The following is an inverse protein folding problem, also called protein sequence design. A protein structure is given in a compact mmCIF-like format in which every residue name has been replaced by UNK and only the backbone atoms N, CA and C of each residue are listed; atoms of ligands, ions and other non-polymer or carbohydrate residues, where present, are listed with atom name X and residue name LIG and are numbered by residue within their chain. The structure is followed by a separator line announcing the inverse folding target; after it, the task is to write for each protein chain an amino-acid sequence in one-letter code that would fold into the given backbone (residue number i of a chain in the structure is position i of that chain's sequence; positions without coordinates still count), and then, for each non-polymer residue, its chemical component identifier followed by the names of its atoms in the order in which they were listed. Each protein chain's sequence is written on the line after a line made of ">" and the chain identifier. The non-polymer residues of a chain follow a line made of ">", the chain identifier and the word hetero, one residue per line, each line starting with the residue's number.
data_IF_821215636276
#
_entry.id   IF_821215636276
#
_cell.length_a   1.000
_cell.length_b   1.000
_cell.length_c   1.000
_cell.angle_alpha   90.00
_cell.angle_beta   90.00
_cell.angle_gamma   90.00
#
_symmetry.space_group_name_H-M   'P 1'
#
loop_
_entity.id
_entity.type
_entity.pdbx_description
1 polymer ?
#
# COMPACT_ATOMS: atom_id res chain seq x y z
N UNK A 1 42.14 -14.41 -0.32
CA UNK A 1 42.62 -13.12 -0.86
C UNK A 1 43.10 -12.42 0.38
N UNK A 2 41.92 -11.93 1.33
CA UNK A 2 42.20 -10.76 2.23
C UNK A 2 42.94 -11.33 3.56
N UNK A 3 42.74 -12.83 3.91
CA UNK A 3 43.82 -13.30 4.88
C UNK A 3 45.22 -13.65 4.48
N UNK A 4 45.59 -13.55 3.20
CA UNK A 4 46.76 -13.71 2.46
C UNK A 4 47.59 -12.75 2.60
N UNK A 5 46.44 -11.45 2.53
CA UNK A 5 47.01 -9.86 2.75
C UNK A 5 47.59 -9.33 3.83
N UNK A 6 46.72 -10.06 4.92
CA UNK A 6 46.94 -9.28 5.98
C UNK A 6 48.15 -10.71 6.61
N UNK A 7 48.51 -11.87 6.34
CA UNK A 7 49.71 -12.44 6.26
C UNK A 7 50.91 -11.41 6.02
N UNK A 8 50.78 -11.01 4.99
CA UNK A 8 51.86 -10.40 4.20
C UNK A 8 52.22 -9.27 4.62
N UNK A 9 51.15 -8.46 5.34
CA UNK A 9 51.14 -7.07 6.25
C UNK A 9 51.95 -7.59 7.43
N UNK A 10 51.69 -8.54 7.84
CA UNK A 10 52.02 -8.68 9.37
C UNK A 10 53.35 -9.20 9.66
N UNK A 11 53.82 -9.97 8.32
CA UNK A 11 55.01 -10.29 8.30
C UNK A 11 55.87 -9.09 7.59
N UNK A 12 55.61 -8.28 6.71
CA UNK A 12 56.61 -6.95 6.60
C UNK A 12 56.44 -6.38 7.42
N UNK A 13 55.46 -6.21 8.59
CA UNK A 13 55.79 -5.44 9.94
C UNK A 13 56.84 -5.94 11.11
N UNK A 14 56.60 -7.50 10.87
CA UNK A 14 57.61 -8.10 12.07
C UNK A 14 59.16 -7.99 10.78
N UNK A 15 59.11 -7.80 9.95
CA UNK A 15 60.41 -7.53 9.52
C UNK A 15 60.84 -6.04 9.22
N UNK A 16 60.26 -5.17 9.31
CA UNK A 16 60.13 -3.74 9.50
C UNK A 16 60.73 -3.98 11.16
N UNK A 17 59.84 -4.00 12.43
CA UNK A 17 60.75 -3.52 13.30
C UNK A 17 62.07 -4.67 14.00
N UNK A 18 61.95 -5.62 13.46
CA UNK A 18 63.36 -6.17 13.73
C UNK A 18 64.71 -5.53 12.72
N UNK A 19 64.41 -5.15 11.37
CA UNK A 19 65.22 -4.18 10.85
C UNK A 19 65.58 -3.15 11.06
N UNK A 20 64.36 -2.57 12.07
CA UNK A 20 64.47 -1.41 12.59
C UNK A 20 65.39 -1.29 13.95
N UNK A 21 65.01 -1.98 14.91
CA UNK A 21 65.91 -2.39 15.93
C UNK A 21 67.49 -2.73 15.95
N UNK A 22 67.75 -3.45 14.72
CA UNK A 22 68.68 -3.84 14.26
C UNK A 22 69.66 -2.20 13.77
N UNK A 23 68.94 -1.85 13.19
CA UNK A 23 69.45 -0.05 12.69
C UNK A 23 69.69 0.76 13.67
N UNK A 24 69.14 0.88 14.71
CA UNK A 24 69.65 1.35 15.90
C UNK A 24 71.05 1.25 16.29
N UNK A 25 70.99 -0.12 16.26
CA UNK A 25 72.57 -0.59 16.93
C UNK A 25 73.74 -0.51 16.39
N UNK A 26 73.54 0.55 14.98
CA UNK A 26 74.51 0.09 13.88
C UNK A 26 75.74 1.58 14.33
N UNK A 27 76.51 0.91 15.47
CA UNK A 27 78.42 1.53 14.97
C UNK A 27 79.24 0.65 14.02
N UNK A 28 78.49 -0.88 14.03
CA UNK A 28 79.24 -1.64 13.38
C UNK A 28 78.69 -2.68 12.91
N UNK A 29 79.11 -4.09 12.21
CA UNK A 29 78.53 -5.49 11.54
C UNK A 29 77.69 -6.27 12.75
N UNK A 30 77.02 -5.92 12.64
CA UNK A 30 76.00 -6.90 13.25
C UNK A 30 75.82 -8.25 13.73
N UNK A 31 76.01 -9.15 14.54
CA UNK A 31 75.53 -10.61 14.23
C UNK A 31 74.39 -10.85 14.87
N UNK A 32 73.45 -10.79 13.94
CA UNK A 32 72.52 -11.37 14.20
C UNK A 32 72.04 -13.12 14.41
N UNK A 33 71.67 -13.65 16.04
CA UNK A 33 71.33 -14.81 16.45
C UNK A 33 69.94 -14.89 16.37
N UNK A 34 69.49 -15.68 15.59
CA UNK A 34 68.51 -15.53 15.02
C UNK A 34 68.28 -17.34 15.50
N UNK A 35 67.10 -18.29 16.26
CA UNK A 35 66.87 -19.62 16.23
C UNK A 35 68.21 -20.48 16.19
N UNK A 36 69.54 -19.84 16.95
CA UNK A 36 70.69 -20.20 17.04
C UNK A 36 71.49 -20.49 16.11
N UNK A 37 71.00 -19.64 14.93
CA UNK A 37 72.06 -19.32 13.72
C UNK A 37 72.75 -17.57 13.91
N UNK A 38 74.04 -18.02 13.65
CA UNK A 38 74.57 -16.45 14.20
C UNK A 38 75.00 -16.11 12.37
N UNK A 39 74.57 -14.81 11.86
CA UNK A 39 74.96 -14.65 10.57
C UNK A 39 75.26 -13.34 10.86
N UNK A 40 76.25 -12.98 10.20
CA UNK A 40 76.72 -11.06 10.15
C UNK A 40 76.08 -10.58 8.75
N UNK A 41 75.38 -9.94 8.92
CA UNK A 41 74.74 -9.32 8.27
C UNK A 41 75.02 -7.61 7.77
N UNK A 42 75.39 -7.13 6.31
CA UNK A 42 75.37 -6.22 5.99
C UNK A 42 75.22 -4.88 5.64
N UNK A 43 74.88 -3.49 6.10
CA UNK A 43 74.12 -2.74 5.97
C UNK A 43 73.49 -2.40 5.07
N UNK A 44 73.57 -3.00 3.79
CA UNK A 44 73.44 -2.88 2.74
C UNK A 44 72.21 -4.08 2.28
N UNK A 45 72.73 -5.57 2.91
CA UNK A 45 71.43 -6.51 3.10
C UNK A 45 70.52 -5.96 4.17
N UNK A 46 70.93 -5.09 5.27
CA UNK A 46 69.60 -4.64 5.85
C UNK A 46 68.72 -3.98 5.20
N UNK A 47 69.08 -2.47 3.98
CA UNK A 47 68.55 -1.85 3.11
C UNK A 47 68.01 -2.47 2.60
N UNK A 48 68.53 -3.79 1.72
CA UNK A 48 67.35 -4.73 0.82
C UNK A 48 66.41 -5.43 1.69
N UNK A 49 66.27 -5.92 2.97
CA UNK A 49 64.99 -6.56 3.59
C UNK A 49 64.20 -5.99 3.89
N UNK A 50 65.23 -4.21 4.46
CA UNK A 50 63.72 -3.01 4.72
C UNK A 50 63.12 -2.92 3.37
N UNK A 51 63.67 -2.51 2.10
CA UNK A 51 62.90 -2.62 0.69
C UNK A 51 61.65 -3.71 0.42
N UNK A 52 61.89 -4.67 0.91
CA UNK A 52 61.68 -6.09 0.42
C UNK A 52 60.45 -5.53 1.10
N UNK A 53 60.51 -5.73 2.60
CA UNK A 53 59.20 -5.11 3.96
C UNK A 53 58.12 -4.18 3.39
N UNK A 54 59.09 -3.14 2.75
CA UNK A 54 58.00 -2.33 2.48
C UNK A 54 57.04 -2.34 1.40
N UNK A 55 57.80 -3.32 0.34
CA UNK A 55 57.12 -3.87 -1.17
C UNK A 55 56.06 -4.55 -0.23
N UNK A 56 55.85 -5.84 0.65
CA UNK A 56 54.88 -6.21 1.27
C UNK A 56 54.25 -5.84 1.87
N UNK A 57 54.51 -5.16 2.23
CA UNK A 57 53.45 -4.11 3.59
C UNK A 57 52.45 -3.45 2.26
N UNK A 58 52.93 -2.42 1.35
CA UNK A 58 52.25 -1.71 0.08
C UNK A 58 51.87 -2.61 -0.80
N UNK A 59 51.89 -3.98 -1.01
CA UNK A 59 51.20 -4.85 -1.44
C UNK A 59 49.96 -5.83 -0.74
N UNK A 60 50.37 -5.84 0.81
CA UNK A 60 49.18 -6.44 1.29
C UNK A 60 48.05 -5.18 1.44
N UNK A 61 48.10 -4.17 1.60
CA UNK A 61 47.54 -2.97 1.43
C UNK A 61 46.80 -2.79 -0.02
N UNK A 62 47.33 -3.29 -1.24
CA UNK A 62 46.82 -3.15 -1.74
C UNK A 62 45.76 -3.71 -2.29
N UNK A 63 46.22 -5.22 -1.45
CA UNK A 63 44.99 -6.15 -1.90
C UNK A 63 43.70 -6.37 -1.38
N UNK A 64 44.40 -5.71 0.08
CA UNK A 64 43.21 -5.40 1.24
C UNK A 64 42.21 -3.95 0.34
N UNK A 65 42.70 -3.13 -0.01
CA UNK A 65 41.77 -2.33 -0.97
C UNK A 65 41.46 -2.56 -1.68
N UNK A 66 42.04 -3.18 -3.03
CA UNK A 66 40.93 -3.56 -3.76
C UNK A 66 39.70 -4.68 -3.08
N UNK A 67 39.74 -5.95 -2.26
CA UNK A 67 38.85 -6.14 -1.21
C UNK A 67 37.73 -5.37 -1.11
N UNK A 68 37.80 -4.25 -0.23
CA UNK A 68 37.21 -3.43 0.21
C UNK A 68 36.15 -2.59 -1.08
N UNK A 69 36.78 -2.36 -2.30
CA UNK A 69 36.69 -1.76 -3.26
C UNK A 69 34.84 -2.80 -4.14
N UNK A 70 35.91 -4.26 -4.05
CA UNK A 70 34.46 -5.28 -4.44
C UNK A 70 33.30 -5.79 -3.27
N UNK A 71 33.60 -5.14 -2.19
CA UNK A 71 32.75 -5.18 -1.10
C UNK A 71 31.74 -3.76 -1.18
N UNK A 72 32.06 -2.89 -1.81
CA UNK A 72 31.58 -1.71 -2.06
C UNK A 72 30.66 -1.79 -2.81
N UNK A 73 30.68 -2.46 -3.91
CA UNK A 73 29.88 -2.89 -5.02
C UNK A 73 28.65 -3.60 -4.80
N UNK A 74 29.04 -4.52 -3.80
CA UNK A 74 27.89 -5.80 -3.61
C UNK A 74 26.68 -5.04 -2.48
N UNK A 75 27.64 -4.42 -1.44
CA UNK A 75 26.86 -3.60 -0.93
C UNK A 75 25.69 -2.36 -1.64
N UNK A 76 25.59 -1.88 -2.35
CA UNK A 76 24.51 -1.57 -3.48
C UNK A 76 24.18 -2.53 -4.09
N UNK A 77 23.84 -3.50 -4.56
CA UNK A 77 23.44 -4.76 -5.18
C UNK A 77 22.68 -5.06 -4.34
N UNK A 78 23.12 -5.35 -2.84
CA UNK A 78 21.88 -5.71 -1.35
C UNK A 78 20.95 -4.83 -1.50
N UNK A 79 21.18 -3.52 -1.29
CA UNK A 79 20.29 -2.59 -1.14
C UNK A 79 19.61 -2.20 -2.27
N UNK A 80 19.57 -2.81 -3.73
CA UNK A 80 18.81 -2.94 -4.32
C UNK A 80 17.84 -3.56 -4.61
N UNK A 81 18.53 -5.02 -4.42
CA UNK A 81 17.66 -6.23 -3.79
C UNK A 81 16.99 -6.08 -2.73
N UNK A 82 17.24 -5.27 -1.41
CA UNK A 82 16.65 -4.88 -0.71
C UNK A 82 15.17 -4.16 -0.82
N UNK A 83 15.05 -3.06 -1.99
CA UNK A 83 14.54 -1.93 -2.09
C UNK A 83 13.65 -3.02 -3.16
N UNK A 84 13.71 -3.76 -3.83
CA UNK A 84 12.87 -4.33 -4.42
C UNK A 84 12.27 -5.89 -4.08
N UNK A 85 12.47 -6.31 -2.87
CA UNK A 85 11.94 -6.93 -2.22
C UNK A 85 10.72 -6.42 -1.58
N UNK A 86 10.91 -4.68 -1.05
CA UNK A 86 9.97 -3.88 -0.34
C UNK A 86 8.89 -3.86 -1.00
N UNK A 87 9.04 -3.81 -2.31
CA UNK A 87 8.38 -3.25 -3.38
C UNK A 87 7.39 -4.33 -4.15
N UNK A 88 7.66 -5.59 -4.00
CA UNK A 88 6.97 -6.67 -3.89
C UNK A 88 6.41 -6.78 -3.01
N UNK A 89 6.70 -6.64 -2.02
CA UNK A 89 5.80 -6.98 -0.63
C UNK A 89 4.81 -6.26 -1.14
N UNK A 90 5.30 -4.78 -0.87
CA UNK A 90 4.03 -3.52 -0.94
C UNK A 90 3.01 -3.57 -2.14
N UNK A 91 3.39 -4.65 -3.41
CA UNK A 91 2.72 -5.03 -4.33
C UNK A 91 1.64 -5.96 -3.64
N UNK A 92 2.39 -7.31 -3.38
CA UNK A 92 1.18 -8.31 -2.56
C UNK A 92 0.37 -7.62 -1.71
N UNK A 93 0.68 -6.95 -0.87
CA UNK A 93 -0.08 -6.93 0.49
C UNK A 93 -1.71 -5.42 -0.18
N UNK A 94 -0.76 -4.69 -1.38
CA UNK A 94 -2.09 -3.76 -2.36
C UNK A 94 -2.92 -4.72 -2.99
N UNK A 95 -2.63 -6.22 -3.23
CA UNK A 95 -3.79 -7.10 -4.13
C UNK A 95 -4.17 -7.69 -2.78
N UNK A 96 -3.76 -8.43 -1.87
CA UNK A 96 -4.38 -8.23 -0.72
C UNK A 96 -5.69 -7.57 -0.20
N UNK A 97 -5.32 -6.46 -0.38
CA UNK A 97 -6.30 -5.42 0.09
C UNK A 97 -7.40 -4.78 -0.93
N UNK A 98 -7.06 -5.20 -2.29
CA UNK A 98 -7.65 -5.08 -3.42
C UNK A 98 -8.77 -5.94 -3.46
N UNK A 99 -8.62 -7.37 -3.20
CA UNK A 99 -9.51 -8.58 -2.94
C UNK A 99 -10.26 -8.62 -2.17
N UNK A 100 -9.86 -8.35 -1.10
CA UNK A 100 -10.87 -8.17 0.25
C UNK A 100 -12.02 -7.07 -0.35
N UNK A 101 -11.17 -5.83 -0.61
CA UNK A 101 -12.36 -4.63 -0.89
C UNK A 101 -13.70 -5.54 -2.23
N UNK A 102 -13.30 -5.93 -2.98
CA UNK A 102 -14.12 -6.56 -3.41
C UNK A 102 -15.27 -8.13 -3.07
N UNK A 103 -14.66 -8.62 -1.92
CA UNK A 103 -15.22 -9.93 -1.39
C UNK A 103 -16.22 -8.70 -0.35
N UNK A 104 -15.69 -7.78 0.06
CA UNK A 104 -16.42 -6.74 0.49
C UNK A 104 -17.44 -6.39 0.08
N UNK A 105 -17.47 -6.18 -0.86
CA UNK A 105 -18.59 -5.21 -1.92
C UNK A 105 -19.05 -6.64 -2.58
N UNK A 106 -18.79 -7.74 -2.63
CA UNK A 106 -20.13 -8.41 -3.03
C UNK A 106 -20.70 -8.99 -2.02
N UNK A 107 -20.31 -9.02 -1.00
CA UNK A 107 -21.23 -9.11 0.14
C UNK A 107 -22.45 -8.58 0.54
N UNK A 108 -22.12 -6.79 0.30
CA UNK A 108 -22.70 -5.70 0.50
C UNK A 108 -23.76 -5.76 -1.02
N UNK A 109 -23.36 -6.04 -1.70
CA UNK A 109 -24.75 -6.16 -2.99
C UNK A 109 -25.90 -7.41 -2.90
N UNK A 110 -24.95 -8.72 -2.26
CA UNK A 110 -25.78 -9.49 -1.98
C UNK A 110 -26.67 -9.10 -0.65
N UNK A 111 -26.39 -8.38 0.03
CA UNK A 111 -27.00 -8.21 1.52
C UNK A 111 -28.39 -6.65 1.03
N UNK A 112 -28.26 -6.11 -0.09
CA UNK A 112 -28.84 -5.15 -1.12
C UNK A 112 -29.92 -5.64 -1.80
N UNK A 113 -29.57 -6.84 -2.53
CA UNK A 113 -30.46 -7.58 -3.15
C UNK A 113 -31.41 -8.07 -2.34
N UNK A 114 -30.87 -8.89 -1.34
CA UNK A 114 -31.77 -9.70 -0.37
C UNK A 114 -33.02 -8.87 0.42
N UNK A 115 -32.62 -7.51 0.69
CA UNK A 115 -33.72 -6.78 1.27
C UNK A 115 -34.01 -6.00 0.21
N UNK A 116 -33.63 -6.10 -1.59
CA UNK A 116 -34.73 -5.81 -2.16
C UNK A 116 -35.75 -6.58 -2.26
N UNK A 117 -35.48 -8.01 -2.31
CA UNK A 117 -36.61 -9.27 -2.57
C UNK A 117 -37.46 -9.49 -1.62
N UNK A 118 -36.88 -8.71 -0.19
CA UNK A 118 -38.02 -8.85 1.03
C UNK A 118 -38.96 -7.45 0.95
N UNK A 119 -38.70 -6.28 0.16
CA UNK A 119 -39.40 -5.04 0.28
C UNK A 119 -40.33 -5.47 -1.31
N UNK A 120 -40.20 -6.12 -2.18
CA UNK A 120 -40.64 -6.64 -2.82
C UNK A 120 -41.82 -7.50 -2.36
N UNK A 121 -41.50 -8.65 -1.92
CA UNK A 121 -42.58 -9.17 -1.56
C UNK A 121 -43.81 -8.63 -0.44
N UNK A 122 -42.91 -7.89 -0.12
CA UNK A 122 -43.96 -6.77 1.08
C UNK A 122 -44.94 -6.14 0.30
N UNK A 123 -44.26 -5.67 -0.61
CA UNK A 123 -45.11 -4.31 -1.90
C UNK A 123 -46.15 -5.34 -2.45
N UNK A 124 -45.92 -6.82 -3.14
CA UNK A 124 -46.87 -7.96 -3.27
C UNK A 124 -47.34 -7.95 -2.52
N UNK A 125 -47.56 -8.31 -1.29
CA UNK A 125 -48.32 -8.41 0.30
C UNK A 125 -49.34 -7.59 0.47
N UNK A 126 -48.84 -6.21 0.53
CA UNK A 126 -49.42 -5.01 0.76
C UNK A 126 -50.37 -4.90 -0.54
N UNK A 127 -50.14 -4.87 -1.57
CA UNK A 127 -51.46 -5.03 -3.22
C UNK A 127 -52.00 -5.85 -2.75
N UNK A 128 -51.82 -7.15 -2.62
CA UNK A 128 -53.01 -8.14 -2.51
C UNK A 128 -54.25 -7.66 -1.30
N UNK A 129 -53.45 -7.14 -0.32
CA UNK A 129 -54.39 -7.05 0.74
C UNK A 129 -55.11 -5.66 0.19
N UNK A 130 -54.41 -4.66 -0.13
CA UNK A 130 -55.47 -3.07 -0.72
C UNK A 130 -56.60 -3.78 -1.70
N UNK A 131 -56.19 -4.93 -2.36
CA UNK A 131 -57.30 -5.05 -3.47
C UNK A 131 -58.24 -6.28 -2.68
N UNK A 132 -58.02 -6.60 -2.17
CA UNK A 132 -59.18 -7.38 -0.95
C UNK A 132 -59.64 -6.32 0.06
N UNK A 133 -59.32 -5.24 0.58
CA UNK A 133 -60.21 -4.11 1.19
C UNK A 133 -60.89 -3.40 -0.06
N UNK A 134 -59.95 -2.90 -1.36
CA UNK A 134 -61.14 -2.32 -2.44
C UNK A 134 -62.56 -3.17 -2.36
N UNK A 135 -62.18 -4.91 -2.63
CA UNK A 135 -63.44 -5.63 -2.65
C UNK A 135 -64.38 -5.66 -1.59
N UNK A 136 -63.99 -5.66 -0.30
CA UNK A 136 -64.88 -5.64 0.11
C UNK A 136 -65.83 -4.27 0.43
N UNK A 137 -65.27 -3.17 -0.18
CA UNK A 137 -65.42 -1.93 0.19
C UNK A 137 -66.82 -1.82 -0.39
N UNK A 138 -66.45 -2.13 -1.86
CA UNK A 138 -67.53 -2.18 -2.88
C UNK A 138 -68.44 -2.95 -2.75
N UNK A 139 -68.35 -4.57 -2.04
CA UNK A 139 -69.46 -5.11 -1.52
C UNK A 139 -70.44 -3.89 -0.44
N UNK A 140 -69.64 -3.95 0.17
CA UNK A 140 -70.18 -3.15 1.31
C UNK A 140 -70.88 -1.83 0.90
N UNK A 141 -70.44 -1.10 -0.01
CA UNK A 141 -71.28 -0.03 -0.99
C UNK A 141 -72.34 -0.47 -1.11
N UNK A 142 -72.30 -1.75 -2.21
CA UNK A 142 -73.79 -2.17 -2.52
C UNK A 142 -74.60 -2.39 -1.74
N UNK A 143 -74.63 -3.38 -0.78
CA UNK A 143 -75.28 -3.40 0.77
C UNK A 143 -76.05 -2.28 1.38
N UNK A 144 -75.40 -0.85 1.30
CA UNK A 144 -75.38 0.11 2.40
C UNK A 144 -76.47 0.91 1.48
N UNK A 145 -75.96 1.09 0.33
CA UNK A 145 -76.47 2.42 -0.49
C UNK A 145 -76.16 3.15 -0.25
N UNK A 146 -76.07 4.45 -0.78
CA UNK A 146 -75.59 6.20 -0.89
C UNK A 146 -76.09 6.54 -0.03
N UNK A 147 -75.14 6.87 1.06
CA UNK A 147 -75.78 7.55 2.80
C UNK A 147 -76.12 9.13 2.53
N UNK A 148 -76.79 10.18 3.10
CA UNK A 148 -76.86 11.37 3.19
C UNK A 148 -75.86 11.97 2.92
N UNK A 149 -74.62 11.59 4.24
CA UNK A 149 -73.29 12.40 4.10
C UNK A 149 -72.24 12.52 2.62
N UNK A 150 -73.17 10.93 2.11
CA UNK A 150 -72.28 10.91 0.76
C UNK A 150 -72.81 11.77 -0.46
N UNK A 151 -74.15 12.05 -0.55
CA UNK A 151 -74.45 13.40 -1.42
C UNK A 151 -74.30 14.39 -1.43
N UNK A 152 -73.85 14.73 0.09
CA UNK A 152 -73.76 16.31 0.72
C UNK A 152 -72.51 16.45 0.54
N UNK A 153 -71.29 15.56 0.24
CA UNK A 153 -69.71 15.72 0.56
C UNK A 153 -69.45 15.60 -1.30
N UNK A 154 -70.73 14.93 -2.28
CA UNK A 154 -70.26 14.78 -3.39
C UNK A 154 -70.18 14.00 -3.95
N UNK A 155 -70.20 13.20 -3.25
CA UNK A 155 -69.58 11.15 -3.91
C UNK A 155 -70.51 10.32 -4.17
N UNK A 156 -71.51 10.92 -3.95
CA UNK A 156 -72.89 10.51 -4.55
C UNK A 156 -73.67 11.16 -5.53
N UNK A 157 -74.78 10.96 -6.41
CA UNK A 157 -75.17 12.54 -6.80
C UNK A 157 -76.32 12.03 -6.58
N UNK A 158 -77.91 12.43 -6.85
CA UNK A 158 -79.45 12.21 -6.70
C UNK A 158 -79.89 12.63 -5.41
N UNK A 159 -81.19 11.98 -5.09
CA UNK A 159 -81.75 12.51 -3.13
C UNK A 159 -81.95 11.18 -2.88
N UNK A 160 -81.31 11.34 -1.91
CA UNK A 160 -81.14 10.14 -0.97
C UNK A 160 -83.23 9.77 -0.60
N UNK A 161 -83.79 10.88 -0.47
CA UNK A 161 -84.99 10.49 0.17
C UNK A 161 -86.03 10.24 -0.91
N UNK A 162 -85.53 10.26 -1.94
CA UNK A 162 -86.12 10.06 -3.71
C UNK A 162 -85.88 8.22 -4.29
N UNK A 163 -85.02 7.88 -3.49
CA UNK A 163 -83.89 6.42 -3.53
C UNK A 163 -83.32 6.77 -5.02
N UNK A 164 -83.21 7.41 -5.40
CA UNK A 164 -82.53 7.94 -6.66
C UNK A 164 -80.91 8.18 -6.81
N UNK A 165 -80.77 8.75 -5.10
CA UNK A 165 -79.28 8.15 -5.07
C UNK A 165 -77.97 7.63 -5.78
N UNK A 166 -77.32 7.78 -6.53
CA UNK A 166 -76.27 6.71 -7.23
C UNK A 166 -75.02 7.66 -7.00
N UNK A 167 -73.96 6.67 -6.63
CA UNK A 167 -72.75 6.52 -6.63
C UNK A 167 -72.28 7.18 -7.54
N UNK A 168 -71.22 8.45 -8.09
CA UNK A 168 -70.80 9.09 -8.80
C UNK A 168 -69.67 7.92 -9.26
N UNK A 169 -69.62 7.50 -10.05
CA UNK A 169 -68.74 6.70 -10.62
C UNK A 169 -67.43 7.52 -11.62
N UNK A 170 -66.73 8.27 -10.37
CA UNK A 170 -65.73 8.60 -10.74
C UNK A 170 -64.51 8.36 -10.79
N UNK A 171 -64.79 7.39 -12.70
CA UNK A 171 -63.61 6.73 -12.91
C UNK A 171 -62.39 7.03 -12.86
N UNK A 172 -61.84 6.10 -12.08
CA UNK A 172 -59.95 6.47 -12.06
C UNK A 172 -59.56 6.51 -13.12
N UNK A 173 -59.81 7.47 -14.10
CA UNK A 173 -58.84 7.82 -15.18
C UNK A 173 -57.64 9.42 -14.27
N UNK A 174 -57.32 8.52 -13.41
CA UNK A 174 -56.08 9.45 -12.68
C UNK A 174 -54.84 8.01 -13.76
N UNK A 175 -54.93 8.32 -14.55
CA UNK A 175 -53.96 7.76 -15.39
C UNK A 175 -52.50 8.54 -15.90
N UNK A 176 -51.26 7.83 -15.14
CA UNK A 176 -50.22 8.01 -15.43
C UNK A 176 -49.54 9.56 -15.37
N UNK A 177 -49.98 10.08 -14.27
CA UNK A 177 -49.17 11.48 -13.83
C UNK A 177 -47.97 11.08 -12.65
N UNK A 178 -47.25 10.19 -13.45
CA UNK A 178 -45.93 9.28 -12.42
C UNK A 178 -44.96 9.43 -13.46
N UNK A 179 -45.22 10.51 -14.67
CA UNK A 179 -43.94 11.21 -15.41
C UNK A 179 -43.17 12.10 -14.29
N UNK A 180 -42.53 11.52 -12.67
CA UNK A 180 -41.81 12.14 -11.86
C UNK A 180 -40.88 11.81 -12.64
N UNK A 181 -39.92 12.55 -13.63
CA UNK A 181 -38.74 12.80 -14.10
C UNK A 181 -38.24 13.41 -12.85
N UNK A 182 -37.49 12.17 -12.48
CA UNK A 182 -36.37 12.28 -11.21
C UNK A 182 -35.06 12.67 -11.77
N UNK A 183 -35.26 14.24 -11.56
CA UNK A 183 -34.05 15.23 -11.95
C UNK A 183 -32.51 14.72 -11.59
N UNK A 184 -31.69 13.99 -11.48
CA UNK A 184 -30.90 13.89 -11.33
C UNK A 184 -29.97 14.80 -11.19
N UNK A 185 -29.84 15.48 -10.21
CA UNK A 185 -29.41 16.43 -9.63
C UNK A 185 -27.91 16.01 -9.35
N UNK A 186 -26.95 15.85 -10.59
CA UNK A 186 -25.99 14.93 -10.62
C UNK A 186 -24.86 16.49 -10.07
N UNK A 187 -24.74 16.58 -8.79
CA UNK A 187 -23.71 17.13 -8.55
C UNK A 187 -22.46 16.67 -8.95
N UNK A 188 -22.03 16.77 -9.62
CA UNK A 188 -20.87 16.59 -10.11
C UNK A 188 -19.75 17.53 -9.60
N UNK A 189 -19.37 16.89 -8.02
CA UNK A 189 -18.11 17.09 -7.34
C UNK A 189 -17.73 16.05 -7.45
N UNK A 190 -16.85 16.02 -8.68
CA UNK A 190 -15.31 15.22 -8.03
C UNK A 190 -14.36 16.39 -7.71
N UNK A 191 -14.17 16.23 -6.15
CA UNK A 191 -12.90 16.91 -5.74
C UNK A 191 -11.83 16.50 -6.59
N UNK A 192 -11.06 17.71 -7.40
CA UNK A 192 -10.71 18.12 -6.76
C UNK A 192 -9.98 18.02 -5.19
N UNK A 193 -8.77 16.94 -5.83
CA UNK A 193 -8.07 16.50 -4.56
C UNK A 193 -6.80 15.49 -4.81
N UNK A 194 -6.11 16.22 -5.69
CA UNK A 194 -4.58 15.41 -5.61
C UNK A 194 -3.57 16.38 -6.96
N UNK A 195 -3.44 17.40 -6.29
CA UNK A 195 -2.37 18.23 -6.67
C UNK A 195 -0.82 17.87 -6.21
N UNK A 196 -0.33 16.85 -7.18
CA UNK A 196 0.83 16.15 -7.20
C UNK A 196 1.68 17.00 -7.05
N UNK A 197 2.25 17.93 -6.16
CA UNK A 197 3.16 19.31 -5.60
C UNK A 197 4.58 18.35 -5.71
N UNK A 198 4.67 18.08 -6.93
CA UNK A 198 6.28 17.50 -7.32
C UNK A 198 6.92 19.22 -7.50
N UNK A 199 7.21 19.65 -6.24
CA UNK A 199 8.19 20.57 -6.40
C UNK A 199 9.24 20.11 -5.30
N UNK A 200 9.80 18.80 -5.70
CA UNK A 200 11.37 18.08 -4.42
C UNK A 200 12.34 19.45 -4.64
N UNK A 201 12.30 20.32 -3.76
CA UNK A 201 13.62 21.41 -3.92
C UNK A 201 14.50 20.83 -2.68
N UNK A 202 15.12 19.82 -2.55
CA UNK A 202 16.15 19.28 -1.87
C UNK A 202 17.14 19.98 -1.90
N UNK A 203 16.49 21.35 -1.20
CA UNK A 203 17.81 22.53 -0.92
C UNK A 203 18.66 21.63 0.62
N UNK A 204 19.20 20.92 0.21
CA UNK A 204 20.00 20.15 1.17
C UNK A 204 20.97 21.08 1.90
N UNK A 205 21.12 22.28 2.14
CA UNK A 205 21.56 22.82 3.21
C UNK A 205 22.73 22.32 4.09
N UNK A 206 23.83 21.75 3.66
CA UNK A 206 24.78 21.33 4.64
C UNK A 206 26.47 22.54 4.54
N UNK A 207 26.01 23.66 5.71
CA UNK A 207 26.95 24.13 6.96
C UNK A 207 28.17 23.57 6.53
N UNK A 208 29.31 24.25 6.13
CA UNK A 208 30.05 24.77 6.94
C UNK A 208 30.50 24.28 8.29
N UNK A 209 31.87 23.67 8.47
CA UNK A 209 32.90 24.25 9.82
C UNK A 209 34.13 23.69 8.94
#
# INVERSE_FOLDING_TARGET
>A
MALIGVILLLIGAGAAVVTYIGAQAAGGTIALTALGFTRTVSPLELAAYAAIAVLLIALGWALLSSAARRRARARREDKEAARLAEVEEKAETARLDSERRIEEAGLRDEDLRRRESQLSARDEELGSREAELSRREAEWRERQGPSVADVVTGRAEGNVHEGTASWTDNGTDRTDGADGTYRDNGTDRTDVGDGVDGSDTTAERRTRA
#
